data_IF_743959103551
#
_entry.id   IF_743959103551
#
_cell.length_a   1.000
_cell.length_b   1.000
_cell.length_c   1.000
_cell.angle_alpha   90.00
_cell.angle_beta   90.00
_cell.angle_gamma   90.00
#
_symmetry.space_group_name_H-M   'P 1'
#
loop_
_entity.id
_entity.type
_entity.pdbx_description
1 polymer ?
#
# COMPACT_ATOMS: atom_id res chain seq x y z
N UNK A 1 -11.50 -8.08 28.69
CA UNK A 1 -10.42 -8.36 27.45
C UNK A 1 -11.42 -8.63 26.44
N UNK A 2 -11.50 -7.60 25.38
CA UNK A 2 -12.20 -8.51 24.24
C UNK A 2 -11.67 -10.08 23.24
N UNK A 3 -12.74 -10.77 23.31
CA UNK A 3 -12.34 -11.72 22.84
C UNK A 3 -11.92 -11.94 21.48
N UNK A 4 -10.81 -12.64 20.99
CA UNK A 4 -10.53 -12.82 19.56
C UNK A 4 -11.64 -12.91 18.68
N UNK A 5 -12.66 -13.46 18.61
CA UNK A 5 -13.90 -13.56 18.14
C UNK A 5 -14.64 -12.54 17.67
N UNK A 6 -14.38 -11.30 18.89
CA UNK A 6 -14.96 -9.83 18.10
C UNK A 6 -14.06 -9.18 17.04
N UNK A 7 -13.32 -9.44 17.01
CA UNK A 7 -12.27 -8.88 16.32
C UNK A 7 -12.07 -9.45 14.78
N UNK A 8 -12.53 -10.72 14.65
CA UNK A 8 -12.68 -11.94 13.55
C UNK A 8 -13.98 -11.33 13.31
N UNK A 9 -14.74 -10.69 14.09
CA UNK A 9 -16.32 -10.41 13.50
C UNK A 9 -15.91 -9.03 12.77
N UNK A 10 -15.37 -7.86 13.54
CA UNK A 10 -15.38 -6.09 13.07
C UNK A 10 -14.70 -6.37 11.63
N UNK A 11 -13.24 -7.37 11.88
CA UNK A 11 -12.79 -7.34 10.22
C UNK A 11 -13.84 -7.58 9.05
N UNK A 12 -14.60 -8.93 9.79
CA UNK A 12 -15.52 -9.42 8.35
C UNK A 12 -16.78 -8.02 8.14
N UNK A 13 -17.20 -7.94 9.29
CA UNK A 13 -18.40 -6.69 8.89
C UNK A 13 -17.65 -5.42 8.41
N UNK A 14 -16.53 -4.83 8.59
CA UNK A 14 -15.66 -4.03 7.78
C UNK A 14 -15.42 -3.88 6.60
N UNK A 15 -14.78 -5.68 5.91
CA UNK A 15 -14.74 -5.76 4.54
C UNK A 15 -16.32 -5.92 3.88
N UNK A 16 -17.24 -6.47 4.28
CA UNK A 16 -18.04 -6.81 3.71
C UNK A 16 -19.00 -5.29 3.80
N UNK A 17 -18.70 -4.00 4.89
CA UNK A 17 -19.64 -3.02 4.97
C UNK A 17 -21.17 -3.43 4.90
N UNK A 18 -21.38 -4.66 5.47
CA UNK A 18 -22.82 -5.41 5.98
C UNK A 18 -22.57 -6.08 7.27
N UNK A 19 -23.25 -6.10 8.11
CA UNK A 19 -23.80 -6.96 9.00
C UNK A 19 -24.66 -8.39 8.72
N UNK A 20 -25.19 -8.45 7.55
CA UNK A 20 -25.88 -9.18 6.89
C UNK A 20 -24.68 -10.33 6.01
N UNK A 21 -24.00 -9.76 5.41
CA UNK A 21 -23.36 -10.05 4.36
C UNK A 21 -21.77 -11.04 5.29
N UNK A 22 -21.56 -10.19 6.40
CA UNK A 22 -20.80 -11.08 7.33
C UNK A 22 -21.11 -12.25 8.36
N UNK A 23 -22.48 -12.28 8.78
CA UNK A 23 -23.17 -13.39 9.37
C UNK A 23 -22.90 -14.53 8.05
N UNK A 24 -23.34 -14.07 7.21
CA UNK A 24 -23.58 -14.72 6.05
C UNK A 24 -21.74 -15.78 5.71
N UNK A 25 -20.59 -15.26 5.90
CA UNK A 25 -19.42 -15.64 5.51
C UNK A 25 -18.96 -15.98 6.45
N UNK A 26 -19.06 -15.83 7.62
CA UNK A 26 -19.24 -16.09 8.89
C UNK A 26 -19.92 -17.66 9.76
N UNK A 27 -20.73 -17.88 8.81
CA UNK A 27 -21.61 -18.99 9.00
C UNK A 27 -22.59 -18.83 10.51
N UNK A 28 -23.05 -17.58 10.80
CA UNK A 28 -23.66 -16.82 11.89
C UNK A 28 -24.39 -15.92 11.78
N UNK A 29 -25.40 -15.71 12.67
CA UNK A 29 -26.55 -14.94 12.23
C UNK A 29 -26.60 -13.41 12.84
N UNK A 30 -27.27 -12.55 11.88
CA UNK A 30 -26.77 -11.45 11.90
C UNK A 30 -27.41 -10.55 13.27
N UNK A 31 -28.20 -11.02 14.20
CA UNK A 31 -28.45 -10.59 15.58
C UNK A 31 -27.31 -10.85 16.61
N UNK A 32 -26.67 -12.49 16.24
CA UNK A 32 -25.39 -12.94 16.86
C UNK A 32 -23.83 -11.68 16.37
N UNK A 33 -23.64 -11.67 15.48
CA UNK A 33 -22.90 -10.33 15.14
C UNK A 33 -23.01 -8.95 15.36
N UNK A 34 -24.23 -8.32 15.09
CA UNK A 34 -24.84 -7.33 15.88
C UNK A 34 -24.75 -7.24 17.49
N UNK A 35 -24.72 -7.88 18.33
CA UNK A 35 -24.07 -7.98 19.70
C UNK A 35 -23.08 -8.14 19.91
N UNK A 36 -22.24 -8.95 19.49
CA UNK A 36 -20.46 -8.98 19.74
C UNK A 36 -20.08 -7.68 19.02
N UNK A 37 -20.35 -6.79 18.20
CA UNK A 37 -20.05 -5.79 17.98
C UNK A 37 -20.39 -4.85 18.90
N UNK A 38 -21.58 -4.27 19.37
CA UNK A 38 -21.87 -3.92 20.88
C UNK A 38 -20.87 -4.16 21.84
N UNK A 39 -21.09 -5.46 21.61
CA UNK A 39 -19.74 -5.60 22.95
C UNK A 39 -18.64 -5.26 23.34
N UNK A 40 -18.27 -5.67 21.65
CA UNK A 40 -17.01 -4.75 21.41
C UNK A 40 -16.25 -3.03 21.47
N UNK A 41 -17.74 -2.25 21.14
CA UNK A 41 -17.71 -0.55 21.23
C UNK A 41 -17.68 -0.56 22.38
N UNK A 42 -18.77 -1.20 23.57
CA UNK A 42 -18.46 -1.26 24.58
C UNK A 42 -17.41 -1.51 25.47
N UNK A 43 -16.83 -2.39 25.66
CA UNK A 43 -15.39 -2.27 26.10
C UNK A 43 -14.13 -1.72 25.41
N UNK A 44 -14.20 -1.09 24.54
CA UNK A 44 -13.40 0.00 23.78
C UNK A 44 -14.03 1.42 24.27
N UNK A 45 -15.30 1.62 24.63
CA UNK A 45 -15.79 2.91 25.02
C UNK A 45 -15.84 4.00 23.49
N UNK A 46 -15.53 3.28 22.15
CA UNK A 46 -15.92 4.07 21.73
C UNK A 46 -16.58 3.51 20.17
N UNK A 47 -17.64 4.41 19.29
CA UNK A 47 -17.88 3.45 17.84
C UNK A 47 -17.41 3.36 17.32
N UNK A 48 -17.28 2.09 16.46
CA UNK A 48 -16.40 1.82 15.30
C UNK A 48 -16.97 1.35 14.00
N UNK A 49 -18.97 1.45 13.84
CA UNK A 49 -19.37 1.80 12.78
C UNK A 49 -20.42 2.85 13.17
N UNK A 50 -20.60 3.43 11.41
CA UNK A 50 -21.62 4.14 11.14
C UNK A 50 -23.12 3.34 10.29
N UNK A 51 -24.02 2.93 10.49
CA UNK A 51 -25.29 2.57 10.02
C UNK A 51 -25.82 4.14 8.97
N UNK A 52 -26.18 3.47 7.94
CA UNK A 52 -26.77 4.06 7.00
C UNK A 52 -27.97 3.18 6.31
N UNK A 53 -28.27 4.12 5.29
CA UNK A 53 -29.33 3.36 4.47
C UNK A 53 -28.71 2.48 3.45
N UNK A 54 -27.28 2.80 3.41
CA UNK A 54 -26.76 2.67 2.39
C UNK A 54 -25.72 1.73 2.48
N UNK A 55 -25.74 0.90 4.18
CA UNK A 55 -24.62 0.41 4.89
C UNK A 55 -23.92 0.20 5.56
N UNK A 56 -23.13 0.13 6.05
CA UNK A 56 -22.34 0.36 7.29
C UNK A 56 -20.48 0.63 6.75
N UNK A 57 -20.12 1.89 7.54
CA UNK A 57 -19.15 2.16 7.29
C UNK A 57 -18.24 2.18 8.49
N UNK A 58 -17.39 2.60 8.95
CA UNK A 58 -16.07 2.70 9.43
C UNK A 58 -16.30 3.99 10.34
N UNK A 59 -16.10 4.60 11.53
CA UNK A 59 -16.10 5.48 12.36
C UNK A 59 -14.33 6.50 11.94
N UNK A 60 -13.77 7.02 12.61
CA UNK A 60 -12.35 7.50 12.39
C UNK A 60 -11.79 6.67 13.89
N UNK A 61 -12.23 6.10 14.39
CA UNK A 61 -11.94 5.04 15.76
C UNK A 61 -11.95 3.47 15.08
N UNK A 62 -13.14 3.36 14.55
CA UNK A 62 -12.77 2.31 13.87
C UNK A 62 -11.95 1.82 12.66
N UNK A 63 -11.72 2.84 11.87
CA UNK A 63 -10.40 3.15 10.47
C UNK A 63 -9.31 2.70 11.15
N UNK A 64 -8.81 3.21 12.14
CA UNK A 64 -7.55 3.18 13.49
C UNK A 64 -7.53 1.53 13.77
N UNK A 65 -8.59 1.35 14.47
CA UNK A 65 -8.75 -0.30 14.53
C UNK A 65 -8.54 -1.03 14.00
N UNK A 66 -9.04 -1.32 12.13
CA UNK A 66 -9.02 -1.73 11.15
C UNK A 66 -7.82 -2.28 10.88
N UNK A 67 -6.89 -1.27 10.45
CA UNK A 67 -5.89 -0.63 10.03
C UNK A 67 -4.44 -1.86 11.49
N UNK A 68 -5.13 -2.38 12.10
CA UNK A 68 -4.20 -3.11 12.80
C UNK A 68 -4.65 -3.98 12.86
N UNK A 69 -6.16 -4.86 12.94
CA UNK A 69 -6.99 -6.13 12.96
C UNK A 69 -6.72 -6.87 11.37
N UNK A 70 -6.61 -5.91 10.37
CA UNK A 70 -6.42 -6.43 9.11
C UNK A 70 -4.86 -7.30 9.23
N UNK A 71 -3.80 -6.19 9.56
CA UNK A 71 -2.16 -6.76 9.57
C UNK A 71 -2.26 -7.98 10.01
N UNK A 72 -3.55 -8.80 11.34
CA UNK A 72 -3.07 -9.13 12.64
C UNK A 72 -4.07 -10.33 11.56
N UNK A 73 -4.80 -10.47 10.76
CA UNK A 73 -5.66 -11.44 10.12
C UNK A 73 -4.64 -11.85 9.17
N UNK A 74 -4.02 -10.77 8.14
CA UNK A 74 -3.21 -11.24 6.62
C UNK A 74 -2.19 -12.08 8.09
N UNK A 75 -1.47 -11.90 8.90
CA UNK A 75 -0.33 -12.45 9.93
C UNK A 75 -0.69 -14.04 9.33
N UNK A 76 -1.91 -13.89 10.68
CA UNK A 76 -2.83 -15.22 10.41
C UNK A 76 -2.98 -16.32 9.33
N UNK A 77 -3.66 -15.87 8.70
CA UNK A 77 -3.62 -16.62 7.42
C UNK A 77 -2.27 -17.14 6.32
N UNK A 78 -1.14 -16.03 6.54
CA UNK A 78 0.43 -16.23 6.23
C UNK A 78 0.77 -17.61 6.33
N UNK A 79 0.63 -17.77 8.22
CA UNK A 79 0.97 -18.83 9.11
C UNK A 79 0.23 -20.28 8.74
N UNK A 80 -1.22 -20.15 8.61
CA UNK A 80 -1.81 -21.09 7.69
C UNK A 80 -1.64 -21.87 6.70
N UNK A 81 -0.92 -20.89 5.58
CA UNK A 81 -0.90 -21.11 4.43
C UNK A 81 0.41 -21.54 4.40
N UNK A 82 1.72 -21.02 5.44
CA UNK A 82 2.83 -21.66 5.55
C UNK A 82 2.57 -23.39 5.69
N UNK A 83 1.57 -23.04 7.09
CA UNK A 83 1.83 -24.70 7.45
C UNK A 83 0.90 -25.95 6.21
N UNK A 84 0.23 -25.26 5.89
CA UNK A 84 -0.38 -25.97 4.71
C UNK A 84 0.71 -26.14 3.19
N UNK A 85 1.74 -25.57 3.14
CA UNK A 85 2.93 -25.63 2.10
C UNK A 85 3.88 -26.75 2.59
N UNK A 86 4.05 -27.11 3.83
CA UNK A 86 4.64 -27.81 4.43
C UNK A 86 4.86 -29.31 4.26
N UNK A 87 3.24 -29.36 4.31
CA UNK A 87 2.45 -30.23 3.68
C UNK A 87 2.54 -30.74 2.38
N UNK A 88 2.75 -29.66 1.50
CA UNK A 88 2.96 -29.98 -0.08
C UNK A 88 4.10 -29.71 -0.99
N UNK A 89 5.63 -30.56 -0.99
CA UNK A 89 6.60 -29.84 -1.35
C UNK A 89 6.60 -29.36 -2.81
N UNK A 90 5.69 -29.07 -3.14
CA UNK A 90 5.52 -28.96 -4.63
C UNK A 90 4.72 -27.48 -5.19
N UNK A 91 4.34 -26.61 -4.21
CA UNK A 91 4.17 -25.20 -4.68
C UNK A 91 4.46 -24.05 -3.67
N UNK A 92 5.39 -23.47 -4.01
CA UNK A 92 5.54 -22.01 -3.36
C UNK A 92 4.76 -21.37 -3.71
N UNK A 93 4.37 -19.84 -2.85
CA UNK A 93 3.86 -18.67 -2.58
C UNK A 93 5.10 -17.68 -2.34
N UNK A 94 5.52 -16.87 -3.31
CA UNK A 94 6.47 -15.44 -3.12
C UNK A 94 5.20 -14.33 -2.98
N UNK A 95 5.86 -13.54 -1.97
CA UNK A 95 4.77 -12.30 -1.48
C UNK A 95 5.85 -11.26 -1.63
N UNK A 96 5.53 -10.50 -2.49
CA UNK A 96 6.53 -9.45 -2.94
C UNK A 96 5.69 -7.90 -2.60
N UNK A 97 6.05 -7.06 -2.19
CA UNK A 97 5.56 -5.59 -1.63
C UNK A 97 6.26 -5.28 -2.66
N UNK A 98 6.01 -3.90 -3.49
CA UNK A 98 6.60 -3.47 -4.31
C UNK A 98 6.15 -1.86 -4.49
N UNK A 99 7.27 -1.19 -5.09
CA UNK A 99 6.76 0.32 -5.34
C UNK A 99 6.58 0.67 -6.62
N UNK A 100 5.15 1.50 -7.06
CA UNK A 100 4.64 1.67 -8.49
C UNK A 100 6.16 1.39 -10.06
N UNK A 101 6.86 2.56 -9.44
CA UNK A 101 8.24 2.33 -10.63
C UNK A 101 8.78 1.05 -10.68
N UNK A 102 9.32 0.54 -9.41
CA UNK A 102 10.21 -0.54 -9.51
C UNK A 102 9.08 -1.61 -9.87
N UNK A 103 7.42 -1.91 -9.72
CA UNK A 103 6.98 -2.72 -10.36
C UNK A 103 6.82 -3.03 -11.94
N UNK A 104 6.72 -1.83 -12.32
CA UNK A 104 6.68 -1.23 -13.92
C UNK A 104 7.74 -1.47 -14.97
N UNK A 105 9.29 -0.77 -14.04
CA UNK A 105 10.20 -1.01 -14.24
C UNK A 105 11.16 -2.40 -14.76
N UNK A 106 11.18 -2.85 -13.38
CA UNK A 106 12.14 -4.38 -13.10
C UNK A 106 11.21 -5.11 -12.75
N UNK A 107 10.00 -5.45 -12.46
CA UNK A 107 9.49 -6.75 -11.86
C UNK A 107 8.70 -7.10 -12.87
N UNK A 108 8.34 -6.41 -13.78
CA UNK A 108 7.31 -6.92 -14.51
C UNK A 108 7.67 -7.33 -15.92
N UNK A 109 9.18 -6.39 -16.44
CA UNK A 109 9.38 -7.35 -17.48
C UNK A 109 10.06 -8.65 -17.65
N UNK A 110 10.35 -9.56 -16.29
CA UNK A 110 10.88 -10.10 -15.79
C UNK A 110 9.49 -11.40 -15.45
N UNK A 111 8.51 -11.16 -14.84
CA UNK A 111 7.89 -11.86 -14.44
C UNK A 111 7.30 -13.34 -15.71
N UNK A 112 7.28 -12.68 -16.81
CA UNK A 112 7.11 -13.95 -18.12
C UNK A 112 8.25 -14.88 -17.73
N UNK A 113 9.31 -14.65 -17.80
CA UNK A 113 10.40 -15.90 -17.81
C UNK A 113 10.50 -16.15 -16.84
N UNK A 114 10.26 -15.53 -15.54
CA UNK A 114 10.28 -16.61 -14.19
C UNK A 114 9.35 -17.18 -13.93
N UNK A 115 8.02 -17.36 -14.38
CA UNK A 115 6.86 -18.09 -14.58
C UNK A 115 6.95 -19.67 -15.75
N UNK A 116 7.72 -18.74 -16.47
CA UNK A 116 7.86 -19.84 -17.87
C UNK A 116 9.08 -20.95 -16.85
N UNK A 117 9.94 -20.20 -16.29
CA UNK A 117 11.23 -21.22 -15.17
C UNK A 117 10.40 -22.36 -14.00
N UNK A 118 9.59 -21.22 -13.22
CA UNK A 118 9.05 -21.75 -12.29
C UNK A 118 8.00 -22.04 -12.83
N UNK A 119 6.69 -22.58 -13.30
CA UNK A 119 5.64 -22.83 -13.49
C UNK A 119 4.75 -23.00 -12.05
N UNK A 120 4.99 -23.57 -11.22
CA UNK A 120 4.75 -24.31 -9.70
C UNK A 120 4.91 -22.93 -8.55
N UNK A 121 5.28 -22.30 -8.92
CA UNK A 121 5.54 -20.78 -7.95
C UNK A 121 4.51 -19.92 -8.14
N UNK A 122 4.02 -19.61 -7.02
CA UNK A 122 3.00 -18.46 -6.94
C UNK A 122 3.55 -17.33 -6.56
N UNK A 123 3.21 -16.16 -7.64
CA UNK A 123 3.79 -14.65 -6.86
C UNK A 123 2.29 -13.87 -6.42
N UNK A 124 2.77 -13.51 -5.36
CA UNK A 124 1.68 -12.07 -4.21
C UNK A 124 2.07 -10.90 -4.92
N UNK A 125 1.70 -10.43 -5.68
CA UNK A 125 2.19 -8.84 -6.01
C UNK A 125 1.47 -8.06 -5.95
N UNK A 126 2.26 -7.27 -4.39
CA UNK A 126 0.77 -5.98 -3.80
C UNK A 126 1.65 -4.47 -4.12
N UNK A 127 1.26 -3.63 -4.92
CA UNK A 127 1.25 -2.30 -5.01
C UNK A 127 1.24 -1.56 -3.62
N UNK A 128 2.48 -1.03 -3.13
CA UNK A 128 2.57 0.08 -2.38
C UNK A 128 3.51 1.22 -2.96
N UNK A 129 3.27 2.40 -1.77
CA UNK A 129 4.84 3.28 -1.42
C UNK A 129 5.90 2.81 -1.23
N UNK A 130 7.05 3.42 -1.21
CA UNK A 130 7.78 2.57 -0.98
C UNK A 130 7.96 2.39 0.54
N UNK A 131 7.87 3.84 1.39
CA UNK A 131 7.47 3.21 3.32
C UNK A 131 6.41 2.29 3.14
N UNK A 132 5.03 1.73 2.49
CA UNK A 132 4.55 0.84 3.29
C UNK A 132 4.68 -0.60 2.70
N UNK A 133 5.47 -0.27 1.42
CA UNK A 133 6.79 -1.94 0.55
C UNK A 133 7.43 -1.98 2.02
N UNK A 134 8.42 -1.58 2.49
CA UNK A 134 9.09 -1.84 3.69
C UNK A 134 8.33 -2.03 4.25
N UNK A 135 7.40 -1.52 5.33
CA UNK A 135 6.70 -1.57 6.48
C UNK A 135 6.09 -3.00 6.20
N UNK A 136 5.54 -3.45 5.10
CA UNK A 136 5.20 -4.86 5.07
C UNK A 136 6.25 -5.95 5.21
N UNK A 137 7.04 -5.75 4.41
CA UNK A 137 8.58 -6.44 4.89
C UNK A 137 9.14 -6.65 6.30
N UNK A 138 9.12 -5.47 7.07
CA UNK A 138 9.65 -5.18 8.39
C UNK A 138 8.57 -6.15 9.21
N UNK A 139 6.91 -6.18 9.19
CA UNK A 139 6.06 -7.12 9.49
C UNK A 139 6.07 -8.38 8.95
N UNK A 140 6.88 -8.96 8.32
CA UNK A 140 6.62 -10.12 7.23
C UNK A 140 5.41 -10.44 6.98
N UNK A 141 4.73 -9.35 5.97
CA UNK A 141 3.55 -9.44 5.10
C UNK A 141 4.14 -10.03 3.43
N UNK A 142 5.00 -9.37 3.44
CA UNK A 142 6.23 -9.69 2.36
C UNK A 142 7.20 -10.68 2.29
N UNK A 143 7.79 -11.39 1.22
CA UNK A 143 9.10 -12.30 1.76
C UNK A 143 10.15 -11.28 0.78
N UNK A 144 9.81 -10.59 0.22
CA UNK A 144 10.84 -9.44 -0.14
C UNK A 144 9.87 -8.10 -1.08
N UNK A 145 10.57 -6.75 -0.53
CA UNK A 145 10.09 -5.53 -1.38
C UNK A 145 11.33 -5.24 -2.06
N UNK A 146 10.63 -4.79 -3.44
CA UNK A 146 11.55 -4.03 -4.27
C UNK A 146 10.84 -2.59 -4.24
N UNK A 147 11.56 -2.03 -4.38
CA UNK A 147 11.13 -0.59 -4.12
C UNK A 147 12.32 0.37 -4.39
N UNK A 148 12.22 2.03 -4.90
CA UNK A 148 13.02 2.70 -5.34
C UNK A 148 13.82 3.28 -4.04
N UNK A 149 15.05 4.04 -4.18
CA UNK A 149 15.77 5.23 -3.25
C UNK A 149 14.98 6.31 -3.23
N UNK A 150 15.14 7.00 -2.64
CA UNK A 150 15.69 7.05 -1.18
C UNK A 150 14.84 6.20 -0.34
N UNK A 151 15.29 5.52 0.79
CA UNK A 151 14.80 4.33 1.61
C UNK A 151 15.91 4.13 2.81
N UNK A 152 14.94 4.47 4.00
CA UNK A 152 15.55 3.92 5.32
C UNK A 152 14.66 2.29 5.67
N UNK A 153 15.14 1.59 5.97
CA UNK A 153 15.28 0.42 6.41
C UNK A 153 16.53 -0.60 7.68
N UNK A 154 15.78 -0.52 8.25
CA UNK A 154 16.31 -1.84 9.76
C UNK A 154 17.42 -2.65 8.96
N UNK A 155 18.83 -2.28 9.77
CA UNK A 155 20.02 -2.87 9.25
C UNK A 155 19.90 -4.20 9.65
N UNK A 156 18.94 -5.43 9.69
CA UNK A 156 18.63 -7.04 9.73
C UNK A 156 18.11 -7.12 8.16
N UNK A 157 17.94 -6.15 7.20
CA UNK A 157 17.52 -6.47 6.13
C UNK A 157 18.61 -6.81 5.14
N UNK A 158 19.24 -7.34 3.61
CA UNK A 158 19.97 -7.05 3.13
C UNK A 158 19.45 -6.52 2.08
N UNK A 159 20.24 -5.31 1.19
CA UNK A 159 20.14 -4.48 0.36
C UNK A 159 20.98 -4.97 -1.01
N UNK A 160 19.85 -5.36 -2.12
CA UNK A 160 20.60 -5.91 -3.19
C UNK A 160 20.03 -4.56 -4.43
N UNK A 161 21.02 -3.91 -4.94
CA UNK A 161 21.03 -3.26 -6.00
C UNK A 161 20.40 -3.66 -7.29
N UNK A 162 19.16 -3.81 -8.20
CA UNK A 162 18.76 -4.12 -9.27
C UNK A 162 19.31 -3.09 -10.44
N UNK A 163 19.37 -1.98 -10.14
CA UNK A 163 19.64 -0.99 -11.20
C UNK A 163 19.12 0.39 -10.82
N UNK A 164 19.85 1.46 -11.70
CA UNK A 164 18.94 2.65 -11.91
C UNK A 164 18.27 3.13 -12.80
N UNK A 165 17.75 4.14 -12.71
CA UNK A 165 16.40 4.94 -13.47
C UNK A 165 16.92 6.67 -13.07
N UNK A 166 16.54 7.35 -13.86
CA UNK A 166 16.48 8.66 -14.38
C UNK A 166 14.93 9.52 -14.19
N UNK A 167 14.96 10.38 -13.19
CA UNK A 167 13.13 10.95 -13.11
C UNK A 167 13.59 11.92 -14.24
N UNK A 168 13.15 12.29 -15.31
CA UNK A 168 12.54 13.98 -15.82
C UNK A 168 11.53 14.83 -15.64
N UNK A 169 11.69 15.96 -15.47
CA UNK A 169 10.56 16.68 -15.70
C UNK A 169 9.74 16.48 -17.27
N UNK A 170 8.39 16.24 -17.23
CA UNK A 170 7.69 16.29 -18.40
C UNK A 170 6.80 17.69 -18.09
N UNK A 171 6.62 18.03 -19.81
CA UNK A 171 5.64 19.31 -20.00
C UNK A 171 4.73 18.90 -20.63
N UNK A 172 3.51 19.64 -20.48
CA UNK A 172 2.27 19.28 -21.91
C UNK A 172 2.47 20.52 -22.74
N UNK A 173 1.40 20.48 -23.89
CA UNK A 173 2.24 21.51 -25.04
C UNK A 173 2.20 22.75 -25.07
N UNK A 174 1.54 22.77 -24.06
CA UNK A 174 1.42 24.46 -23.75
C UNK A 174 2.66 24.96 -22.76
N UNK A 175 3.95 24.20 -22.67
CA UNK A 175 4.98 24.55 -21.62
C UNK A 175 5.80 24.24 -23.13
N UNK A 176 5.54 24.16 -24.40
CA UNK A 176 6.88 23.29 -25.32
C UNK A 176 7.71 24.50 -25.34
N UNK A 177 7.77 25.27 -24.98
CA UNK A 177 8.92 26.76 -25.02
C UNK A 177 9.64 26.20 -24.24
N UNK A 178 9.56 25.99 -22.77
CA UNK A 178 10.47 25.00 -21.95
C UNK A 178 11.56 24.25 -22.48
N UNK A 179 11.12 23.30 -23.60
CA UNK A 179 11.75 22.28 -23.91
C UNK A 179 13.26 23.24 -25.46
N UNK A 180 12.86 24.59 -25.21
CA UNK A 180 14.04 25.21 -26.26
C UNK A 180 15.22 25.09 -25.44
N UNK A 181 15.41 25.05 -24.54
CA UNK A 181 16.28 25.29 -23.64
C UNK A 181 16.58 24.99 -22.26
N UNK A 182 17.68 24.82 -21.45
CA UNK A 182 18.23 24.50 -20.25
C UNK A 182 17.50 25.29 -19.20
N UNK A 183 15.93 25.02 -18.43
CA UNK A 183 15.66 25.96 -17.59
C UNK A 183 16.21 25.29 -16.07
N UNK A 184 16.61 26.88 -15.39
CA UNK A 184 17.05 26.83 -14.06
C UNK A 184 15.82 26.20 -13.35
N UNK A 185 16.03 25.90 -12.33
CA UNK A 185 15.24 26.02 -10.63
C UNK A 185 14.26 27.01 -10.58
N UNK A 186 14.81 28.25 -10.76
CA UNK A 186 14.64 29.63 -10.12
C UNK A 186 13.11 29.81 -11.58
N UNK A 187 13.62 29.63 -12.68
CA UNK A 187 12.54 29.87 -13.95
C UNK A 187 11.33 28.77 -13.72
N UNK A 188 11.65 27.40 -13.55
CA UNK A 188 11.16 26.05 -13.11
C UNK A 188 9.98 26.81 -11.96
N UNK A 189 10.64 27.32 -10.64
CA UNK A 189 9.60 27.89 -9.66
C UNK A 189 8.27 28.40 -10.59
N UNK A 190 8.14 29.24 -11.32
CA UNK A 190 7.19 29.86 -11.64
C UNK A 190 6.06 29.40 -12.20
N UNK A 191 6.47 27.77 -12.72
CA UNK A 191 5.33 26.91 -13.16
C UNK A 191 4.61 26.40 -11.86
N UNK A 192 3.18 25.80 -12.58
CA UNK A 192 2.65 24.74 -11.89
C UNK A 192 3.18 23.52 -11.72
N UNK A 193 3.52 23.32 -10.53
CA UNK A 193 4.29 21.48 -10.87
C UNK A 193 2.96 20.42 -9.99
N UNK A 194 3.34 19.02 -11.19
CA UNK A 194 2.09 17.65 -10.33
C UNK A 194 3.19 17.22 -9.97
N UNK A 195 2.14 16.65 -8.91
CA UNK A 195 3.19 15.70 -7.84
C UNK A 195 2.57 14.21 -7.18
N UNK A 196 3.10 13.66 -6.90
CA UNK A 196 2.81 12.65 -5.87
C UNK A 196 2.84 13.34 -4.19
N UNK A 197 1.39 12.44 -3.68
CA UNK A 197 0.99 12.73 -2.51
C UNK A 197 2.36 12.69 -1.56
N UNK A 198 2.35 13.44 -0.20
CA UNK A 198 3.07 12.81 1.00
C UNK A 198 3.07 11.18 1.23
N UNK A 199 4.34 11.32 1.98
CA UNK A 199 4.54 9.66 2.02
C UNK A 199 4.94 8.93 1.08
N UNK A 200 5.75 9.30 -0.02
CA UNK A 200 6.08 9.01 -1.28
C UNK A 200 7.87 9.04 -1.18
N UNK A 201 8.41 8.08 -1.36
CA UNK A 201 9.99 8.43 -1.90
C UNK A 201 10.56 9.25 -2.71
N UNK A 202 9.66 9.37 -3.82
CA UNK A 202 9.40 10.49 -5.10
C UNK A 202 9.31 11.45 -4.84
N UNK A 203 8.52 12.13 -3.63
CA UNK A 203 8.07 12.91 -3.31
C UNK A 203 9.14 13.45 -2.31
N UNK A 204 9.89 12.72 -1.60
CA UNK A 204 11.08 13.37 -0.55
C UNK A 204 12.13 13.55 -1.39
N UNK A 205 12.60 12.64 -2.42
CA UNK A 205 13.38 13.14 -3.96
C UNK A 205 13.10 14.27 -4.18
N UNK A 206 12.36 14.95 -4.73
CA UNK A 206 12.13 15.76 -5.01
C UNK A 206 11.73 17.38 -3.97
N UNK A 207 11.45 16.85 -3.20
CA UNK A 207 11.44 17.98 -1.78
C UNK A 207 13.35 18.32 -1.32
N UNK A 208 13.95 16.97 -1.17
CA UNK A 208 15.65 17.35 -0.87
C UNK A 208 16.22 18.03 -2.21
N UNK A 209 15.78 17.45 -3.64
CA UNK A 209 16.24 18.26 -4.76
C UNK A 209 16.12 19.84 -4.70
N UNK A 210 14.80 20.14 -4.45
CA UNK A 210 14.59 21.68 -4.52
C UNK A 210 15.26 22.36 -3.14
N UNK A 211 14.88 21.78 -1.86
CA UNK A 211 15.53 21.72 -0.93
C UNK A 211 16.65 22.13 -0.56
N UNK A 212 17.81 21.54 -1.65
CA UNK A 212 19.58 21.78 -1.37
C UNK A 212 20.09 22.45 -2.52
N UNK A 213 19.13 22.96 -3.39
CA UNK A 213 19.44 24.28 -4.38
C UNK A 213 18.60 25.49 -4.04
N UNK A 214 17.86 25.95 -2.52
CA UNK A 214 17.79 26.86 -1.95
C UNK A 214 16.39 27.13 -2.03
N UNK A 215 15.14 26.17 -2.98
CA UNK A 215 13.93 26.62 -3.38
C UNK A 215 12.98 25.60 -2.51
N UNK A 216 11.73 26.13 -2.67
CA UNK A 216 10.96 25.05 -1.77
C UNK A 216 9.89 24.37 -3.11
N UNK A 217 9.83 22.89 -2.32
CA UNK A 217 9.62 22.45 -3.60
C UNK A 217 7.17 22.63 -2.98
N UNK A 218 6.38 22.96 -3.76
CA UNK A 218 5.35 23.14 -3.47
C UNK A 218 4.42 23.08 -4.69
N UNK A 219 3.99 21.47 -4.98
CA UNK A 219 3.28 21.43 -6.39
C UNK A 219 1.55 22.50 -5.79
N UNK A 220 1.25 22.37 -7.19
CA UNK A 220 -0.10 22.75 -7.55
C UNK A 220 -1.18 21.71 -7.23
N UNK A 221 -0.56 20.40 -7.71
CA UNK A 221 -1.74 19.43 -7.77
C UNK A 221 -0.52 18.34 -7.10
N UNK A 222 -1.46 17.53 -6.04
CA UNK A 222 -1.03 16.43 -5.79
C UNK A 222 -1.80 15.03 -6.15
N UNK A 223 -1.13 13.95 -6.74
CA UNK A 223 -1.91 12.92 -7.25
C UNK A 223 -1.30 11.93 -6.96
N UNK A 224 -2.04 10.42 -6.33
CA UNK A 224 -1.61 9.25 -5.75
C UNK A 224 -1.29 8.70 -6.46
N UNK A 225 -0.83 7.90 -7.78
CA UNK A 225 0.07 7.72 -8.48
C UNK A 225 0.94 8.04 -9.75
N UNK A 226 1.65 7.56 -10.61
CA UNK A 226 3.02 8.21 -11.41
C UNK A 226 1.95 8.59 -12.76
N UNK A 227 1.02 7.53 -12.82
CA UNK A 227 0.10 7.84 -14.16
C UNK A 227 -0.63 8.93 -14.32
N UNK A 228 -1.15 9.38 -12.86
CA UNK A 228 -1.99 10.64 -12.73
C UNK A 228 -1.41 11.87 -13.17
N UNK A 229 0.03 11.98 -13.45
CA UNK A 229 1.55 12.83 -13.44
C UNK A 229 1.00 13.03 -14.92
N UNK A 230 0.84 11.86 -15.57
CA UNK A 230 0.59 12.14 -17.45
C UNK A 230 -0.51 12.88 -17.71
N UNK A 231 -1.17 12.78 -17.09
CA UNK A 231 -2.85 13.15 -17.47
C UNK A 231 -2.37 14.64 -18.54
N UNK A 232 -2.40 14.43 -19.47
CA UNK A 232 -2.77 15.74 -20.52
C UNK A 232 -4.20 16.97 -20.19
#
# INVERSE_FOLDING_TARGET
MSTYDYYRIFYHVAQQHSFTKAAEVLHNNQPNITRCMNNLETELGCHLFVRSNRGVSLTPEGQKLFNHVAIAFEQLELGETELKRDQSLTSGLISIGVSENALRIMLLPKLEAFHNHYPHVRLKISNHSTPQAIASLESGLVDFAVVTTPLSVQKQFQKISLGSFREILIAGPKYKELASHICSLEELAEYPFVSLENNTSTRDLHIQYFSSHGFPFRPDLEVTSTDQCNIQ
#
